data_IF_407559407452
#
_entry.id   IF_407559407452
#
_cell.length_a   1.000
_cell.length_b   1.000
_cell.length_c   1.000
_cell.angle_alpha   90.00
_cell.angle_beta   90.00
_cell.angle_gamma   90.00
#
_symmetry.space_group_name_H-M   'P 1'
#
loop_
_entity.id
_entity.type
_entity.pdbx_description
1 polymer ?
#
# COMPACT_ATOMS: atom_id res chain seq x y z
N UNK A 1 7.11 17.94 14.38
CA UNK A 1 6.59 16.79 13.49
C UNK A 1 8.00 16.28 13.40
N UNK A 2 8.02 14.68 13.10
CA UNK A 2 9.47 13.59 13.23
C UNK A 2 9.69 13.88 11.37
N UNK A 3 10.31 14.17 11.06
CA UNK A 3 10.61 14.81 9.01
C UNK A 3 10.53 12.80 8.45
N UNK A 4 9.67 12.66 7.47
CA UNK A 4 10.05 11.50 7.12
C UNK A 4 11.52 11.77 6.12
N UNK A 5 12.55 10.96 6.49
CA UNK A 5 13.68 10.95 5.53
C UNK A 5 13.32 10.02 4.02
N UNK A 6 14.31 10.20 3.07
CA UNK A 6 13.81 9.91 1.93
C UNK A 6 14.01 8.55 1.58
N UNK A 7 15.09 7.90 2.30
CA UNK A 7 15.21 6.51 2.16
C UNK A 7 14.35 5.68 3.05
N UNK A 8 13.66 5.88 3.97
CA UNK A 8 12.78 5.51 5.04
C UNK A 8 11.62 5.76 3.99
N UNK A 9 11.21 6.54 3.28
CA UNK A 9 9.91 6.87 2.02
C UNK A 9 10.31 5.93 1.43
N UNK A 10 11.01 5.22 0.28
CA UNK A 10 11.45 4.41 -0.46
C UNK A 10 11.52 3.17 -0.17
N UNK A 11 12.34 2.97 1.51
CA UNK A 11 12.33 1.37 2.02
C UNK A 11 10.45 1.37 1.96
N UNK A 12 9.75 2.33 2.50
CA UNK A 12 8.28 1.54 3.36
C UNK A 12 7.60 1.15 1.36
N UNK A 13 7.47 2.40 0.90
CA UNK A 13 7.04 2.60 -0.49
C UNK A 13 7.49 1.00 -1.55
N UNK A 14 8.48 0.69 -1.13
CA UNK A 14 8.97 -0.56 -2.23
C UNK A 14 8.48 -1.73 -1.18
N UNK A 15 8.35 -2.10 0.13
CA UNK A 15 7.80 -3.15 1.07
C UNK A 15 6.52 -2.98 0.51
N UNK A 16 5.45 -1.94 0.38
CA UNK A 16 4.09 -2.15 0.06
C UNK A 16 3.97 -2.57 -1.10
N UNK A 17 4.69 -2.36 -1.87
CA UNK A 17 4.51 -2.66 -3.43
C UNK A 17 4.19 -3.85 -3.86
N UNK A 18 5.59 -4.79 -3.22
CA UNK A 18 6.15 -5.95 -2.95
C UNK A 18 5.18 -6.97 -2.02
N UNK A 19 4.15 -6.21 -1.14
CA UNK A 19 2.89 -6.99 -0.61
C UNK A 19 1.54 -6.89 -1.37
N UNK A 20 1.33 -5.65 -2.00
CA UNK A 20 0.35 -4.97 -3.26
C UNK A 20 0.70 -6.49 -4.25
N UNK A 21 1.72 -6.71 -4.51
CA UNK A 21 1.80 -7.78 -5.61
C UNK A 21 1.94 -8.93 -5.44
N UNK A 22 1.97 -9.57 -3.96
CA UNK A 22 1.93 -10.84 -3.47
C UNK A 22 0.01 -10.71 -3.27
N UNK A 23 -0.90 -9.71 -2.92
CA UNK A 23 -1.95 -9.96 -2.65
C UNK A 23 -2.65 -10.00 -4.49
N UNK A 24 -2.16 -9.58 -5.43
CA UNK A 24 -2.70 -9.71 -6.60
C UNK A 24 -2.50 -10.87 -7.04
N UNK A 25 -1.18 -11.76 -6.89
CA UNK A 25 -0.79 -13.00 -6.96
C UNK A 25 -2.33 -13.96 -6.74
N UNK A 26 -2.40 -13.86 -5.25
CA UNK A 26 -3.64 -14.47 -4.54
C UNK A 26 -4.42 -14.50 -4.59
N UNK A 27 -5.08 -12.90 -4.81
CA UNK A 27 -6.30 -12.96 -5.30
C UNK A 27 -6.60 -13.25 -7.31
N UNK A 28 -5.52 -13.63 -8.10
CA UNK A 28 -5.28 -14.47 -9.06
C UNK A 28 -5.66 -15.72 -8.82
N UNK A 29 -4.97 -16.33 -7.78
CA UNK A 29 -5.37 -17.64 -7.77
C UNK A 29 -6.59 -17.84 -7.06
N UNK A 30 -7.15 -17.12 -5.98
CA UNK A 30 -8.68 -17.40 -5.67
C UNK A 30 -9.42 -16.91 -6.86
N UNK A 31 -9.64 -16.25 -7.97
CA UNK A 31 -10.84 -16.27 -8.89
C UNK A 31 -10.28 -17.42 -9.54
N UNK A 32 -9.07 -17.86 -10.51
CA UNK A 32 -9.20 -19.08 -10.80
C UNK A 32 -9.95 -20.34 -10.64
N UNK A 33 -9.66 -20.23 -8.52
CA UNK A 33 -10.39 -21.47 -8.07
C UNK A 33 -12.26 -20.96 -7.75
N UNK A 34 -12.72 -19.40 -8.71
CA UNK A 34 -14.03 -19.27 -8.55
C UNK A 34 -14.47 -18.83 -6.87
N UNK A 35 -13.56 -18.66 -6.27
CA UNK A 35 -13.81 -18.51 -4.98
C UNK A 35 -13.31 -16.89 -4.31
N UNK A 36 -12.96 -15.99 -5.51
CA UNK A 36 -12.90 -14.33 -4.88
C UNK A 36 -14.02 -13.80 -5.40
N UNK A 37 -15.02 -14.01 -4.35
CA UNK A 37 -16.16 -13.20 -3.68
C UNK A 37 -16.17 -12.53 -2.84
N UNK A 38 -17.37 -11.22 -2.87
CA UNK A 38 -17.72 -11.10 -1.85
C UNK A 38 -18.13 -12.01 -0.59
N UNK A 39 -18.10 -11.93 0.51
CA UNK A 39 -18.13 -12.98 1.84
C UNK A 39 -17.38 -14.43 1.93
N UNK A 40 -16.34 -14.55 1.05
CA UNK A 40 -15.56 -15.64 1.29
C UNK A 40 -14.10 -15.20 2.00
N UNK A 41 -14.06 -15.13 3.90
CA UNK A 41 -13.44 -14.79 4.47
C UNK A 41 -11.72 -14.14 4.17
N UNK A 42 -11.37 -15.29 3.26
CA UNK A 42 -9.88 -15.40 2.67
C UNK A 42 -9.99 -14.18 2.26
N UNK A 43 -10.72 -14.12 1.02
CA UNK A 43 -10.92 -13.25 -0.45
C UNK A 43 -11.04 -11.62 0.43
N UNK A 44 -12.21 -11.59 1.55
CA UNK A 44 -12.18 -10.32 2.47
C UNK A 44 -11.36 -9.31 3.10
N UNK A 45 -10.33 -11.33 3.43
CA UNK A 45 -8.96 -10.58 4.23
C UNK A 45 -8.11 -9.72 3.51
N UNK A 46 -8.05 -10.63 2.39
CA UNK A 46 -6.97 -10.08 1.46
C UNK A 46 -7.52 -8.76 0.51
N UNK A 47 -8.81 -8.37 0.25
CA UNK A 47 -9.10 -7.40 -0.03
C UNK A 47 -8.97 -5.82 0.90
N UNK A 48 -9.36 -6.49 2.24
CA UNK A 48 -9.29 -5.24 3.42
C UNK A 48 -7.64 -4.86 3.37
N UNK A 49 -6.54 -6.05 3.04
CA UNK A 49 -5.43 -5.94 3.51
C UNK A 49 -4.55 -5.02 2.52
N UNK A 50 -5.45 -5.53 1.42
CA UNK A 50 -5.32 -4.37 0.18
C UNK A 50 -5.50 -2.96 0.49
N UNK A 51 -6.45 -2.44 0.56
CA UNK A 51 -6.89 -1.46 1.12
C UNK A 51 -6.28 -0.55 2.14
N UNK A 52 -5.75 -1.50 3.47
CA UNK A 52 -5.30 -0.85 3.99
C UNK A 52 -3.84 -0.05 3.68
N UNK A 53 -2.82 -0.50 2.85
CA UNK A 53 -1.77 -0.80 2.32
C UNK A 53 -1.13 0.39 1.19
N UNK A 54 -2.50 0.57 0.37
CA UNK A 54 -2.93 1.61 -0.50
C UNK A 54 -3.18 2.76 0.36
N UNK A 55 -3.96 2.90 1.36
CA UNK A 55 -4.33 3.93 2.36
C UNK A 55 -2.84 4.46 3.01
N UNK A 56 -1.88 3.27 3.30
CA UNK A 56 -0.57 3.56 3.95
C UNK A 56 0.54 4.30 3.02
N UNK A 57 0.09 3.54 1.50
CA UNK A 57 1.04 4.44 0.53
C UNK A 57 0.83 6.21 0.09
N UNK A 58 -0.80 6.04 0.01
CA UNK A 58 -0.89 7.42 0.14
C UNK A 58 -0.48 8.49 0.85
N UNK A 59 -0.85 8.14 2.06
CA UNK A 59 -1.05 8.77 3.68
C UNK A 59 1.10 9.18 3.80
N UNK A 60 2.03 7.86 3.26
CA UNK A 60 3.46 8.33 2.99
C UNK A 60 3.82 9.32 1.79
N UNK A 61 3.56 9.32 0.76
CA UNK A 61 3.61 10.04 -0.24
C UNK A 61 3.12 11.48 0.17
N UNK A 62 1.81 11.69 0.31
CA UNK A 62 1.33 13.06 0.69
C UNK A 62 2.71 13.54 2.17
N UNK A 63 2.83 12.92 2.98
CA UNK A 63 3.56 13.55 4.11
C UNK A 63 5.14 13.87 3.00
N UNK A 64 5.94 12.40 2.28
CA UNK A 64 7.06 13.53 1.90
C UNK A 64 7.11 14.28 0.54
N UNK A 65 5.94 14.79 0.11
CA UNK A 65 5.14 15.77 -1.17
C UNK A 65 5.31 16.98 -0.19
N UNK A 66 4.29 17.07 1.20
CA UNK A 66 4.34 18.32 2.20
C UNK A 66 5.56 18.49 2.17
N UNK A 67 6.90 17.89 2.61
CA UNK A 67 7.87 17.80 3.00
C UNK A 67 9.05 18.57 2.07
N UNK A 68 8.55 18.08 0.87
CA UNK A 68 9.35 18.77 -0.56
C UNK A 68 8.72 20.10 -0.47
N UNK A 69 7.36 20.49 -0.64
CA UNK A 69 6.87 21.86 -0.77
C UNK A 69 7.45 22.80 0.05
N UNK A 70 7.27 22.40 1.25
CA UNK A 70 8.23 23.34 2.75
C UNK A 70 9.73 23.71 2.14
N UNK A 71 10.18 22.58 1.74
CA UNK A 71 11.67 22.82 1.28
C UNK A 71 11.88 23.49 -0.04
N UNK A 72 10.84 24.21 -0.80
CA UNK A 72 11.46 25.11 -1.83
C UNK A 72 11.06 26.48 -1.43
N UNK A 73 9.77 26.80 -0.42
CA UNK A 73 9.95 27.97 0.15
C UNK A 73 10.77 27.95 1.17
N UNK A 74 11.53 28.01 1.46
CA UNK A 74 12.86 28.12 2.03
C UNK A 74 14.24 28.81 0.75
#
# INVERSE_FOLDING_TARGET
>A
MEKLDFETYTKTISFINSELEKIAALTAGQAKLGVAEPGNPNFDALMSNQQRLVDLSEKITNKMMQQFEQSKGE
#
